data_IF_853344336957
#
_entry.id   IF_853344336957
#
_cell.length_a   1.000
_cell.length_b   1.000
_cell.length_c   1.000
_cell.angle_alpha   90.00
_cell.angle_beta   90.00
_cell.angle_gamma   90.00
#
_symmetry.space_group_name_H-M   'P 1'
#
loop_
_entity.id
_entity.type
_entity.pdbx_description
1 polymer ?
#
# COMPACT_ATOMS: atom_id res chain seq x y z
N UNK A 1 16.85 12.16 34.80
CA UNK A 1 17.23 11.24 33.28
C UNK A 1 16.10 10.12 33.46
N UNK A 2 15.10 10.83 32.35
CA UNK A 2 13.65 10.20 32.56
C UNK A 2 12.98 11.27 32.25
N UNK A 3 11.56 11.56 31.52
CA UNK A 3 10.87 10.29 30.95
C UNK A 3 11.17 10.33 29.47
N UNK A 4 11.60 9.33 28.93
CA UNK A 4 11.38 9.42 27.03
C UNK A 4 9.75 9.30 26.87
N UNK A 5 9.14 10.34 26.25
CA UNK A 5 8.04 10.25 26.06
C UNK A 5 7.64 9.25 25.24
N UNK A 6 7.02 7.88 25.73
CA UNK A 6 6.90 6.76 24.61
C UNK A 6 5.48 7.40 23.84
N UNK A 7 5.52 7.70 23.00
CA UNK A 7 4.70 7.61 21.56
C UNK A 7 3.45 6.37 22.06
N UNK A 8 2.35 6.47 22.30
CA UNK A 8 1.57 5.51 22.31
C UNK A 8 1.63 5.26 20.77
N UNK A 9 2.02 4.46 20.02
CA UNK A 9 1.77 3.91 18.52
C UNK A 9 0.35 3.04 18.33
N UNK A 10 -1.16 3.79 18.39
CA UNK A 10 -2.28 3.94 18.45
C UNK A 10 -2.82 2.81 17.72
N UNK A 11 -2.24 2.36 16.50
CA UNK A 11 -2.44 1.62 15.58
C UNK A 11 -1.22 2.04 13.64
N UNK A 12 -0.46 1.16 13.76
CA UNK A 12 0.05 1.09 12.86
C UNK A 12 -0.86 0.41 11.37
N UNK A 13 -1.20 1.11 10.76
CA UNK A 13 -2.01 0.56 9.76
C UNK A 13 -1.46 1.07 7.97
N UNK A 14 -0.83 -0.53 7.63
CA UNK A 14 -0.28 -0.74 6.21
C UNK A 14 -1.95 -0.68 5.11
N UNK A 15 -1.07 -0.17 4.26
CA UNK A 15 -1.79 -0.25 2.71
C UNK A 15 -1.01 -0.48 1.83
N UNK A 16 -1.52 -1.51 1.23
CA UNK A 16 -0.79 -1.62 -0.49
C UNK A 16 -1.79 -1.20 -1.48
N UNK A 17 -1.29 -0.05 -2.08
CA UNK A 17 -1.81 0.55 -3.42
C UNK A 17 -1.02 0.23 -4.35
N UNK A 18 -1.31 -0.56 -5.53
CA UNK A 18 -1.35 -1.23 -6.65
C UNK A 18 -2.01 -0.39 -7.46
N UNK A 19 -0.83 0.28 -8.62
CA UNK A 19 -1.37 1.13 -9.93
C UNK A 19 -1.34 0.00 -11.44
N UNK A 20 -2.58 -0.76 -11.82
CA UNK A 20 -2.78 -1.42 -12.86
C UNK A 20 -2.75 -0.86 -14.11
N UNK A 21 -1.92 -1.16 -15.01
CA UNK A 21 -2.29 -0.98 -16.52
C UNK A 21 -2.95 -1.37 -16.89
N UNK A 22 -4.16 -1.10 -17.27
CA UNK A 22 -5.30 -2.09 -17.84
C UNK A 22 -4.95 -2.24 -19.21
N UNK A 23 -3.99 -2.03 -20.29
CA UNK A 23 -3.66 -1.74 -21.50
C UNK A 23 -4.68 -1.22 -22.57
N UNK A 24 -5.69 -0.62 -22.24
CA UNK A 24 -6.56 0.04 -22.37
C UNK A 24 -6.63 1.47 -22.42
N UNK A 25 -6.53 2.44 -23.70
CA UNK A 25 -6.13 3.58 -24.29
C UNK A 25 -7.45 4.41 -24.38
N UNK A 26 -8.12 5.31 -23.36
CA UNK A 26 -9.50 6.06 -23.75
C UNK A 26 -9.07 7.13 -24.28
N UNK A 27 -9.68 7.58 -24.92
CA UNK A 27 -9.20 9.66 -25.36
C UNK A 27 -7.72 9.62 -25.70
N UNK A 28 -7.28 8.52 -26.26
CA UNK A 28 -5.41 8.64 -26.36
C UNK A 28 -4.55 8.73 -24.86
N UNK A 29 -5.14 8.36 -24.11
CA UNK A 29 -4.77 8.34 -22.51
C UNK A 29 -4.94 6.95 -22.25
N UNK A 30 -3.59 6.62 -21.57
CA UNK A 30 -3.32 5.49 -20.84
C UNK A 30 -4.38 5.05 -19.41
N UNK A 31 -5.53 3.74 -19.40
CA UNK A 31 -6.21 4.08 -18.49
C UNK A 31 -6.09 3.34 -17.59
N UNK A 32 -5.20 3.73 -16.49
CA UNK A 32 -4.98 3.21 -14.80
C UNK A 32 -5.80 2.56 -14.50
N UNK A 33 -6.06 1.58 -13.72
CA UNK A 33 -6.80 1.29 -12.44
C UNK A 33 -5.87 1.21 -11.43
N UNK A 34 -6.02 2.11 -10.48
CA UNK A 34 -5.93 1.90 -8.80
C UNK A 34 -6.73 1.40 -7.68
N UNK A 35 -5.76 0.20 -7.15
CA UNK A 35 -6.35 -0.36 -5.86
C UNK A 35 -5.68 -0.18 -4.86
N UNK A 36 -6.61 -0.08 -3.49
CA UNK A 36 -6.11 0.66 -2.29
C UNK A 36 -6.67 -0.74 -1.18
N UNK A 37 -5.63 -1.47 -0.86
CA UNK A 37 -6.17 -3.07 0.22
C UNK A 37 -4.77 -2.73 1.59
N UNK A 38 -6.50 -2.67 2.82
CA UNK A 38 -5.88 -2.44 3.77
C UNK A 38 -5.07 -3.52 3.97
N UNK A 39 -4.00 -3.73 4.02
CA UNK A 39 -2.78 -5.03 4.27
C UNK A 39 -2.40 -5.22 6.47
N UNK A 40 -2.37 -6.45 6.62
CA UNK A 40 -1.32 -6.03 8.01
C UNK A 40 -0.66 -5.65 8.07
N UNK A 41 -0.28 -5.04 9.40
CA UNK A 41 1.23 -4.17 9.36
C UNK A 41 2.08 -5.06 9.70
N UNK A 42 2.15 -6.39 10.08
CA UNK A 42 2.81 -7.06 10.07
C UNK A 42 3.44 -7.37 8.69
N UNK A 43 2.85 -7.19 7.55
CA UNK A 43 3.14 -7.28 6.19
C UNK A 43 4.36 -7.04 5.94
N UNK A 44 5.15 -7.42 5.06
CA UNK A 44 6.90 -7.15 4.98
C UNK A 44 6.39 -6.64 3.73
N UNK A 45 7.72 -5.98 2.78
CA UNK A 45 7.78 -5.24 1.67
C UNK A 45 7.89 -6.39 0.61
N UNK A 46 8.43 -7.48 1.07
CA UNK A 46 8.49 -8.54 -0.13
C UNK A 46 6.99 -9.17 -0.32
N UNK A 47 6.08 -9.70 1.63
CA UNK A 47 5.17 -10.27 1.00
C UNK A 47 4.24 -8.66 0.61
N UNK A 48 4.05 -7.80 0.60
CA UNK A 48 3.29 -6.81 -0.11
C UNK A 48 3.36 -7.03 -1.87
N UNK A 49 4.92 -7.07 -2.60
CA UNK A 49 5.10 -7.31 -3.49
C UNK A 49 4.72 -8.73 -3.73
N UNK A 50 5.17 -9.43 -3.12
CA UNK A 50 4.51 -11.08 -3.56
C UNK A 50 3.13 -11.10 -3.85
N UNK A 51 2.24 -10.44 -3.24
CA UNK A 51 0.79 -10.43 -2.81
C UNK A 51 0.19 -9.55 -4.66
N UNK A 52 1.30 -8.69 -4.77
CA UNK A 52 0.76 -7.82 -5.59
C UNK A 52 1.29 -8.62 -7.12
N UNK A 53 2.47 -9.27 -7.20
CA UNK A 53 2.38 -10.00 -8.13
C UNK A 53 1.66 -11.06 -8.40
N UNK A 54 1.11 -12.12 -7.75
CA UNK A 54 0.03 -12.92 -7.56
C UNK A 54 -0.98 -12.35 -7.90
N UNK A 55 -1.53 -11.18 -7.63
CA UNK A 55 -2.96 -10.46 -7.97
C UNK A 55 -2.48 -9.94 -9.68
N UNK A 56 -1.22 -9.74 -10.12
CA UNK A 56 -1.22 -9.68 -11.27
C UNK A 56 -1.06 -10.79 -12.60
N UNK A 57 -0.24 -11.65 -11.74
CA UNK A 57 -0.66 -13.10 -12.47
C UNK A 57 -2.57 -13.79 -12.56
N UNK A 58 -3.15 -13.14 -12.15
CA UNK A 58 -4.57 -13.71 -11.81
C UNK A 58 -5.29 -12.58 -12.75
N UNK A 59 -5.08 -11.46 -13.00
CA UNK A 59 -5.16 -10.52 -13.82
C UNK A 59 -4.84 -10.51 -15.49
N UNK A 60 -5.01 -9.63 -16.01
CA UNK A 60 -4.56 -9.06 -17.55
C UNK A 60 -4.04 -7.90 -17.45
N UNK A 61 -4.36 -7.46 -16.56
CA UNK A 61 -3.60 -5.81 -15.81
C UNK A 61 -2.04 -6.26 -16.06
N UNK A 62 -1.29 -5.18 -16.17
CA UNK A 62 0.22 -5.18 -15.96
C UNK A 62 0.24 -4.51 -14.75
N UNK A 63 1.23 -4.44 -13.41
CA UNK A 63 1.43 -3.73 -12.52
C UNK A 63 2.66 -2.27 -13.28
N UNK A 64 1.88 -1.10 -13.38
CA UNK A 64 2.94 -0.12 -13.42
C UNK A 64 3.76 0.25 -12.14
N UNK A 65 2.32 -0.11 -10.62
CA UNK A 65 3.40 0.66 -9.85
C UNK A 65 2.88 0.06 -8.34
N UNK A 66 4.09 -0.33 -7.46
CA UNK A 66 3.33 -0.95 -6.32
C UNK A 66 3.84 0.07 -4.84
N UNK A 67 3.02 0.89 -3.95
CA UNK A 67 3.23 1.55 -3.07
C UNK A 67 2.35 0.55 -1.57
N UNK A 68 3.40 0.67 -1.16
CA UNK A 68 3.55 -0.08 0.55
C UNK A 68 3.31 1.61 1.24
N UNK A 69 1.88 2.35 1.56
CA UNK A 69 1.56 3.30 2.49
C UNK A 69 1.30 2.53 3.92
N UNK A 70 2.59 2.66 4.87
CA UNK A 70 2.44 3.17 6.50
C UNK A 70 1.91 4.35 6.67
N UNK A 71 0.78 3.72 7.74
CA UNK A 71 -0.09 5.36 8.63
C UNK A 71 0.01 5.12 9.88
N UNK A 72 0.81 5.38 10.27
CA UNK A 72 1.67 5.89 11.72
C UNK A 72 0.47 6.84 12.32
N UNK A 73 -0.39 6.35 13.31
CA UNK A 73 -1.08 7.39 14.04
C UNK A 73 -0.29 7.53 15.26
N UNK A 74 -0.02 8.66 15.58
CA UNK A 74 0.74 9.30 16.38
C UNK A 74 -0.29 10.28 17.45
N UNK A 75 -0.42 8.81 18.73
CA UNK A 75 -1.25 9.94 19.64
C UNK A 75 -0.84 11.70 20.09
N UNK A 76 -1.76 11.96 20.51
CA UNK A 76 -1.56 13.64 20.73
C UNK A 76 -0.72 13.97 21.72
N UNK A 77 0.05 14.50 22.12
CA UNK A 77 1.32 14.95 22.46
C UNK A 77 0.35 15.36 23.89
N UNK A 78 1.06 15.17 25.00
CA UNK A 78 0.95 15.91 26.30
C UNK A 78 2.12 16.86 26.84
#
# INVERSE_FOLDING_TARGET
MGLGSTVVNLSNTKRLQIVWDTGVVEDGEPVYYRQSISVDSSITEQEAYDAAYNLASLSTYTISEIRLISTDSLGPID
#
